data_IF_780342338630
#
_entry.id   IF_780342338630
#
_cell.length_a   1.000
_cell.length_b   1.000
_cell.length_c   1.000
_cell.angle_alpha   90.00
_cell.angle_beta   90.00
_cell.angle_gamma   90.00
#
_symmetry.space_group_name_H-M   'P 1'
#
loop_
_entity.id
_entity.type
_entity.pdbx_description
1 polymer ?
#
# COMPACT_ATOMS: atom_id res chain seq x y z
N UNK A 1 10.43 -8.77 -20.89
CA UNK A 1 9.68 -9.99 -20.52
C UNK A 1 8.10 -8.90 -20.41
N UNK A 2 7.55 -9.68 -20.96
CA UNK A 2 5.74 -9.41 -21.39
C UNK A 2 4.39 -10.16 -21.03
N UNK A 3 3.95 -10.10 -20.32
CA UNK A 3 3.01 -11.22 -20.29
C UNK A 3 1.34 -10.50 -20.32
N UNK A 4 0.70 -10.58 -21.16
CA UNK A 4 -0.66 -10.13 -21.70
C UNK A 4 -1.85 -11.25 -21.69
N UNK A 5 -2.89 -10.73 -21.88
CA UNK A 5 -4.10 -11.50 -22.40
C UNK A 5 -4.28 -13.17 -22.49
N UNK A 6 -3.78 -13.44 -20.99
CA UNK A 6 -3.45 -14.71 -20.84
C UNK A 6 -4.38 -15.09 -19.63
N UNK A 7 -4.45 -16.48 -18.96
CA UNK A 7 -4.66 -16.98 -17.88
C UNK A 7 -3.46 -17.64 -17.54
N UNK A 8 -3.37 -17.34 -16.20
CA UNK A 8 -1.89 -18.05 -15.54
C UNK A 8 -2.65 -18.86 -14.44
N UNK A 9 -2.07 -20.11 -13.73
CA UNK A 9 -2.51 -20.86 -12.68
C UNK A 9 -2.08 -22.08 -11.95
N UNK A 10 -1.66 -22.02 -10.93
CA UNK A 10 -0.73 -23.09 -10.07
C UNK A 10 0.73 -23.20 -10.87
N UNK A 11 0.96 -21.63 -11.15
CA UNK A 11 2.54 -21.72 -11.46
C UNK A 11 3.47 -20.52 -10.34
N UNK A 12 4.44 -20.84 -10.50
CA UNK A 12 5.46 -20.14 -9.85
C UNK A 12 6.01 -19.01 -11.22
N UNK A 13 6.16 -17.67 -11.25
CA UNK A 13 6.77 -16.68 -11.80
C UNK A 13 7.56 -15.61 -11.33
N UNK A 14 8.85 -15.65 -12.12
CA UNK A 14 9.73 -14.87 -11.61
C UNK A 14 10.07 -13.79 -12.60
N UNK A 15 9.73 -12.07 -11.98
CA UNK A 15 10.48 -10.86 -12.96
C UNK A 15 11.62 -10.76 -12.52
N UNK A 16 12.27 -11.16 -13.38
CA UNK A 16 14.24 -11.10 -13.05
C UNK A 16 14.70 -10.14 -14.58
N UNK A 17 14.06 -9.76 -15.35
CA UNK A 17 14.28 -8.78 -16.66
C UNK A 17 14.74 -7.36 -16.14
N UNK A 18 15.80 -7.55 -16.36
CA UNK A 18 16.59 -5.99 -15.70
C UNK A 18 16.08 -4.42 -16.40
N UNK A 19 15.34 -4.79 -17.78
CA UNK A 19 14.98 -3.70 -18.33
C UNK A 19 13.38 -3.87 -18.31
N UNK A 20 12.57 -4.81 -18.49
CA UNK A 20 10.95 -4.38 -19.01
C UNK A 20 10.55 -6.18 -18.08
N UNK A 21 9.95 -5.59 -17.57
CA UNK A 21 8.63 -6.39 -16.28
C UNK A 21 7.02 -6.15 -16.83
N UNK A 22 6.84 -6.48 -17.68
CA UNK A 22 5.34 -5.82 -17.94
C UNK A 22 4.13 -7.32 -17.84
N UNK A 23 2.92 -7.24 -16.64
CA UNK A 23 2.42 -8.08 -16.09
C UNK A 23 0.94 -6.77 -16.61
N UNK A 24 0.05 -7.62 -17.83
CA UNK A 24 -0.96 -7.35 -18.44
C UNK A 24 -0.94 -6.30 -19.43
N UNK A 25 -2.10 -6.14 -20.54
CA UNK A 25 -3.45 -5.72 -20.06
C UNK A 25 -4.24 -7.19 -19.99
N UNK A 26 -5.17 -7.18 -18.92
CA UNK A 26 -5.93 -8.20 -19.32
C UNK A 26 -5.54 -9.41 -18.99
N UNK A 27 -4.42 -9.43 -17.98
CA UNK A 27 -3.93 -10.84 -17.54
C UNK A 27 -4.70 -11.37 -16.32
N UNK A 28 -5.19 -12.61 -16.29
CA UNK A 28 -5.65 -13.10 -15.10
C UNK A 28 -4.83 -14.28 -14.44
N UNK A 29 -4.18 -14.34 -12.68
CA UNK A 29 -3.91 -14.84 -12.39
C UNK A 29 -3.86 -15.46 -11.29
N UNK A 30 -4.14 -16.69 -10.96
CA UNK A 30 -4.47 -17.95 -10.14
C UNK A 30 -3.80 -18.67 -9.40
N UNK A 31 -3.61 -18.51 -7.73
CA UNK A 31 -2.92 -19.24 -7.62
C UNK A 31 -1.26 -19.63 -7.70
N UNK A 32 -0.95 -17.95 -8.08
CA UNK A 32 0.39 -18.76 -8.48
C UNK A 32 0.95 -17.80 -7.57
N UNK A 33 2.05 -17.96 -7.37
CA UNK A 33 3.79 -17.52 -6.82
C UNK A 33 4.57 -16.39 -7.68
N UNK A 34 4.44 -14.94 -6.73
CA UNK A 34 4.99 -13.90 -8.07
C UNK A 34 6.47 -13.70 -7.37
N UNK A 35 7.76 -14.10 -7.98
CA UNK A 35 8.88 -13.36 -7.31
C UNK A 35 9.65 -12.40 -8.20
N UNK A 36 9.50 -10.89 -7.74
CA UNK A 36 10.14 -9.99 -8.40
C UNK A 36 11.42 -9.33 -8.11
N UNK A 37 12.47 -9.37 -8.77
CA UNK A 37 13.44 -8.90 -8.74
C UNK A 37 13.64 -7.54 -9.43
N UNK A 38 12.55 -7.23 -10.10
CA UNK A 38 12.07 -6.02 -10.97
C UNK A 38 12.68 -4.77 -10.19
N UNK A 39 13.39 -3.96 -10.74
CA UNK A 39 13.42 -2.37 -9.88
C UNK A 39 12.11 -1.70 -10.55
N UNK A 40 11.55 -0.76 -9.61
CA UNK A 40 10.49 0.73 -10.05
C UNK A 40 10.02 0.30 -11.30
N UNK A 41 11.58 0.79 -11.90
CA UNK A 41 11.29 1.63 -13.42
C UNK A 41 11.52 0.44 -14.63
N UNK A 42 11.40 -0.57 -13.86
CA UNK A 42 11.62 -1.47 -15.26
C UNK A 42 10.40 -2.68 -14.89
N UNK A 43 9.52 -2.40 -13.85
CA UNK A 43 7.86 -2.74 -13.44
C UNK A 43 6.93 -2.48 -13.75
N UNK A 44 6.00 -3.04 -14.60
CA UNK A 44 4.52 -2.26 -14.86
C UNK A 44 3.44 -3.51 -14.87
N UNK A 45 2.41 -3.05 -13.61
CA UNK A 45 1.51 -4.06 -13.64
C UNK A 45 0.47 -2.89 -13.63
N UNK A 46 -0.10 -3.45 -14.48
CA UNK A 46 -1.63 -2.84 -14.79
C UNK A 46 -2.60 -4.03 -15.88
N UNK A 47 -4.08 -3.24 -15.30
CA UNK A 47 -4.80 -4.37 -15.78
C UNK A 47 -4.75 -5.87 -15.30
N UNK A 48 -4.23 -5.77 -14.30
CA UNK A 48 -3.99 -7.89 -14.00
C UNK A 48 -5.63 -8.16 -12.79
N UNK A 49 -5.94 -9.28 -13.28
CA UNK A 49 -6.67 -9.53 -11.61
C UNK A 49 -5.80 -10.88 -11.14
N UNK A 50 -5.50 -10.89 -10.13
CA UNK A 50 -4.76 -11.39 -9.03
C UNK A 50 -5.40 -12.44 -8.13
N UNK A 51 -6.19 -13.40 -7.99
CA UNK A 51 -6.44 -14.18 -6.95
C UNK A 51 -5.75 -15.68 -6.12
N UNK A 52 -5.98 -15.16 -4.92
CA UNK A 52 -5.09 -16.48 -4.15
C UNK A 52 -3.51 -16.56 -4.61
N UNK A 53 -2.89 -15.67 -4.91
CA UNK A 53 -1.87 -15.19 -5.03
C UNK A 53 -0.73 -14.78 -4.16
N UNK A 54 0.60 -15.27 -4.29
CA UNK A 54 1.79 -14.70 -3.41
C UNK A 54 2.10 -13.45 -4.11
N UNK A 55 2.54 -12.18 -3.95
CA UNK A 55 3.10 -11.24 -5.17
C UNK A 55 4.26 -11.00 -3.41
N UNK A 56 5.45 -11.44 -3.85
CA UNK A 56 6.94 -11.23 -3.01
C UNK A 56 7.91 -10.27 -3.95
N UNK A 57 8.18 -9.11 -3.70
CA UNK A 57 8.94 -7.86 -4.41
C UNK A 57 10.62 -7.93 -3.48
N UNK A 58 11.47 -8.47 -4.30
CA UNK A 58 12.47 -8.67 -3.58
C UNK A 58 13.96 -7.06 -3.37
N UNK A 59 13.24 -6.34 -4.47
CA UNK A 59 14.03 -5.03 -4.48
C UNK A 59 12.94 -3.88 -4.06
N UNK A 60 13.30 -3.00 -3.54
CA UNK A 60 12.10 -1.86 -2.94
C UNK A 60 10.93 -1.32 -3.96
N UNK A 61 9.67 -1.59 -3.99
CA UNK A 61 8.77 -0.98 -4.73
C UNK A 61 8.35 0.23 -4.27
N UNK A 62 9.16 1.72 -5.25
CA UNK A 62 8.91 3.03 -4.62
C UNK A 62 8.02 3.97 -5.61
N UNK A 63 6.85 4.12 -4.94
CA UNK A 63 5.95 5.43 -5.65
C UNK A 63 4.96 4.42 -6.65
N UNK A 64 4.94 3.61 -6.11
CA UNK A 64 4.22 2.44 -7.88
C UNK A 64 2.85 2.24 -7.62
N UNK A 65 2.45 2.75 -8.88
CA UNK A 65 0.82 2.78 -8.69
C UNK A 65 -0.04 1.37 -9.37
N UNK A 66 -0.65 0.45 -8.73
CA UNK A 66 -1.16 -0.69 -9.20
C UNK A 66 -2.55 -0.39 -9.95
N UNK A 67 -2.08 0.36 -11.16
CA UNK A 67 -3.48 0.84 -11.55
C UNK A 67 -4.55 -0.57 -12.63
N UNK A 68 -5.52 -0.39 -12.16
CA UNK A 68 -6.78 -0.75 -13.13
C UNK A 68 -6.42 -2.66 -12.66
N UNK A 69 -6.12 -2.97 -11.21
CA UNK A 69 -5.44 -3.83 -10.71
C UNK A 69 -6.66 -4.66 -9.92
N UNK A 70 -7.25 -5.65 -9.81
CA UNK A 70 -7.81 -6.69 -8.95
C UNK A 70 -7.26 -7.23 -8.48
N UNK A 71 -6.75 -6.99 -6.98
CA UNK A 71 -5.99 -8.08 -5.59
C UNK A 71 -7.03 -8.21 -4.88
N UNK A 72 -7.35 -9.45 -4.84
CA UNK A 72 -7.93 -10.46 -4.17
C UNK A 72 -7.31 -11.44 -3.63
N UNK A 73 -7.57 -11.64 -1.97
CA UNK A 73 -7.15 -12.89 -1.84
C UNK A 73 -5.20 -12.56 -1.62
N UNK A 74 -4.42 -11.67 -1.38
CA UNK A 74 -3.29 -11.70 -2.55
C UNK A 74 -2.05 -11.52 -1.27
N UNK A 75 -1.13 -12.27 -0.96
CA UNK A 75 -0.44 -12.45 0.22
C UNK A 75 0.87 -10.95 -0.49
N UNK A 76 1.14 -9.93 0.20
CA UNK A 76 2.63 -8.97 -0.52
C UNK A 76 3.62 -9.15 0.90
N UNK A 77 4.68 -9.70 -0.11
CA UNK A 77 6.25 -9.54 1.16
C UNK A 77 6.83 -8.53 0.00
N UNK A 78 7.39 -8.36 0.93
CA UNK A 78 8.63 -7.16 0.69
C UNK A 78 8.43 -5.65 1.00
N UNK A 79 9.15 -4.52 -0.04
CA UNK A 79 8.68 -3.23 0.76
C UNK A 79 8.09 -2.42 -0.19
N UNK A 80 7.24 -1.51 0.27
CA UNK A 80 6.17 -0.71 -0.03
C UNK A 80 6.56 0.46 0.21
N UNK A 81 6.86 1.58 -0.70
CA UNK A 81 6.91 3.15 -0.12
C UNK A 81 6.45 3.34 -1.52
N UNK A 82 5.17 4.53 -0.37
CA UNK A 82 5.03 5.76 -1.55
C UNK A 82 3.38 5.24 -3.06
N UNK A 83 3.15 3.42 -2.46
CA UNK A 83 2.38 2.69 -3.26
C UNK A 83 1.06 3.04 -3.43
N UNK A 84 0.53 2.88 -4.23
CA UNK A 84 -0.64 3.06 -4.48
C UNK A 84 -1.52 1.74 -4.72
N UNK A 85 -2.65 1.56 -4.20
CA UNK A 85 -3.32 0.40 -3.94
C UNK A 85 -4.77 0.60 -4.41
N UNK A 86 -5.61 0.53 -5.87
CA UNK A 86 -6.05 0.69 -6.22
C UNK A 86 -6.13 2.01 -7.23
N UNK A 87 -7.38 2.73 -7.55
CA UNK A 87 -7.34 3.70 -8.62
C UNK A 87 -8.62 4.61 -8.01
N UNK A 88 -7.90 5.94 -8.27
CA UNK A 88 -8.42 7.62 -8.03
C UNK A 88 -9.49 7.90 -8.44
N UNK A 89 -9.83 7.15 -9.91
CA UNK A 89 -10.83 7.73 -10.91
C UNK A 89 -12.08 7.05 -10.29
N UNK A 90 -11.70 5.26 -9.59
CA UNK A 90 -13.32 4.99 -9.59
C UNK A 90 -13.12 3.41 -9.26
N UNK A 91 -13.79 3.24 -8.33
CA UNK A 91 -14.15 2.22 -7.42
C UNK A 91 -14.31 0.58 -8.22
N UNK A 92 -14.47 0.59 -9.56
CA UNK A 92 -15.21 0.06 -10.63
C UNK A 92 -13.70 -0.64 -11.60
N UNK A 93 -12.93 0.37 -11.84
CA UNK A 93 -11.30 -0.13 -12.28
C UNK A 93 -10.78 -0.72 -11.80
N UNK A 94 -10.39 -0.80 -9.90
CA UNK A 94 -9.64 -1.77 -9.33
C UNK A 94 -10.27 -2.19 -8.32
N UNK A 95 -10.07 -3.06 -7.65
CA UNK A 95 -10.68 -3.63 -6.50
C UNK A 95 -9.23 -4.45 -5.42
N UNK A 96 -9.19 -4.31 -4.67
CA UNK A 96 -8.07 -4.53 -3.37
C UNK A 96 -9.21 -5.14 -2.43
N UNK A 97 -9.34 -6.59 -2.21
CA UNK A 97 -9.87 -7.20 -1.38
C UNK A 97 -9.42 -8.44 -0.65
N UNK A 98 -9.43 -8.72 0.48
CA UNK A 98 -9.18 -9.98 1.46
C UNK A 98 -7.23 -10.01 1.38
N UNK A 99 -6.56 -9.18 0.96
CA UNK A 99 -5.22 -8.98 0.69
C UNK A 99 -4.20 -9.10 2.25
N UNK A 100 -3.34 -9.57 2.18
CA UNK A 100 -2.83 -9.82 3.52
C UNK A 100 -1.03 -9.20 3.13
N UNK A 101 -0.67 -7.66 3.95
CA UNK A 101 0.15 -7.45 3.87
C UNK A 101 1.00 -7.97 5.20
N UNK A 102 0.83 -8.41 6.02
CA UNK A 102 1.23 -9.33 7.61
C UNK A 102 2.87 -9.18 7.47
N UNK A 103 3.39 -9.79 6.32
CA UNK A 103 5.30 -9.87 5.71
C UNK A 103 5.51 -8.37 4.89
N UNK A 104 4.61 -7.32 4.66
CA UNK A 104 4.82 -6.44 3.67
C UNK A 104 6.12 -5.23 4.74
N UNK A 105 7.19 -4.95 4.59
CA UNK A 105 6.89 -3.16 4.70
C UNK A 105 6.65 -2.78 4.23
N UNK A 106 5.38 -1.59 4.55
CA UNK A 106 4.59 -0.60 4.12
C UNK A 106 4.74 0.78 4.81
N UNK A 107 4.58 1.88 4.15
CA UNK A 107 5.23 2.86 4.45
C UNK A 107 4.80 3.86 3.07
N UNK A 108 3.95 5.24 3.93
CA UNK A 108 3.58 6.07 3.12
C UNK A 108 2.68 5.77 1.70
N UNK A 109 1.80 4.81 1.77
CA UNK A 109 1.20 4.15 0.40
C UNK A 109 -0.07 4.28 1.29
N UNK A 110 -1.01 4.22 0.00
CA UNK A 110 -2.58 4.84 -0.07
C UNK A 110 -3.37 3.34 -0.33
N UNK A 111 -4.44 3.04 0.01
CA UNK A 111 -5.49 1.96 -0.02
C UNK A 111 -6.66 3.05 -0.87
N UNK A 112 -6.76 2.85 -2.05
CA UNK A 112 -7.88 4.01 -2.43
C UNK A 112 -8.96 2.84 -3.41
N UNK A 113 -10.17 3.55 -2.44
CA UNK A 113 -11.44 2.70 -3.01
C UNK A 113 -11.73 1.28 -2.30
N UNK A 114 -10.84 1.19 -1.24
CA UNK A 114 -11.10 -0.39 -0.72
C UNK A 114 -11.39 -0.45 0.87
N UNK A 115 -11.96 -1.59 0.40
CA UNK A 115 -12.21 -1.90 2.24
C UNK A 115 -11.62 -2.94 2.97
N UNK A 116 -10.99 -1.89 3.78
CA UNK A 116 -9.94 -1.58 4.69
C UNK A 116 -10.45 -2.93 5.58
N UNK A 117 -11.49 -3.25 5.87
CA UNK A 117 -12.16 -4.41 7.15
C UNK A 117 -11.20 -5.81 6.61
N UNK A 118 -10.98 -5.94 4.85
CA UNK A 118 -10.50 -7.12 4.61
C UNK A 118 -9.25 -7.08 4.68
N UNK A 119 -8.65 -6.05 4.55
CA UNK A 119 -7.24 -5.58 4.57
C UNK A 119 -6.59 -6.74 5.78
N UNK A 120 -5.43 -7.09 5.90
CA UNK A 120 -4.49 -7.48 7.12
C UNK A 120 -3.13 -6.65 7.05
N UNK A 121 -2.97 -5.90 7.95
CA UNK A 121 -1.66 -5.02 8.03
C UNK A 121 -0.86 -5.43 8.90
N UNK A 122 0.65 -5.04 8.58
CA UNK A 122 1.76 -5.00 9.56
C UNK A 122 1.56 -4.85 10.99
N UNK A 123 1.71 -5.52 11.73
CA UNK A 123 1.79 -4.74 13.24
C UNK A 123 2.90 -3.43 13.69
N UNK A 124 2.38 -2.78 14.52
CA UNK A 124 2.79 -2.14 14.98
C UNK A 124 4.21 -2.14 15.07
N UNK A 125 5.43 -1.28 14.17
CA UNK A 125 5.27 0.38 14.33
C UNK A 125 4.68 0.71 12.68
N UNK A 126 3.89 -0.29 12.33
CA UNK A 126 3.10 0.04 10.89
C UNK A 126 1.65 0.53 11.62
N UNK A 127 1.32 2.06 11.28
CA UNK A 127 -0.14 1.99 11.45
C UNK A 127 -1.03 2.48 10.14
N UNK A 128 -2.17 2.83 10.49
CA UNK A 128 -2.94 3.18 9.82
C UNK A 128 -3.89 4.77 9.86
N UNK A 129 -4.18 5.50 8.73
CA UNK A 129 -5.06 6.53 9.10
C UNK A 129 -6.09 6.03 8.27
N UNK A 130 -7.46 5.75 8.74
CA UNK A 130 -8.43 5.50 8.42
C UNK A 130 -9.51 6.64 7.98
N UNK A 131 -10.03 6.86 6.35
CA UNK A 131 -10.34 7.70 6.19
C UNK A 131 -9.43 8.78 5.77
N UNK A 132 -8.26 9.17 5.66
CA UNK A 132 -7.19 10.45 6.43
C UNK A 132 -8.23 11.99 6.33
N UNK A 133 -9.04 11.94 5.38
CA UNK A 133 -9.99 13.14 4.88
C UNK A 133 -10.76 13.78 6.10
N UNK A 134 -11.10 13.00 6.77
CA UNK A 134 -11.82 12.94 8.00
C UNK A 134 -10.96 13.65 9.38
N UNK A 135 -10.12 13.25 9.52
CA UNK A 135 -8.57 13.51 10.58
C UNK A 135 -8.13 14.46 10.17
N UNK A 136 -8.54 15.18 9.15
CA UNK A 136 -7.58 16.38 8.17
C UNK A 136 -8.07 17.62 8.93
N UNK A 137 -9.73 18.15 9.48
CA UNK A 137 -9.61 19.36 10.19
C UNK A 137 -9.58 19.13 11.85
N UNK A 138 -9.59 18.12 12.73
CA UNK A 138 -8.80 17.55 13.61
C UNK A 138 -7.30 18.08 13.50
N UNK A 139 -6.33 17.55 12.64
CA UNK A 139 -5.34 17.66 12.18
C UNK A 139 -4.50 19.19 12.83
N UNK A 140 -5.33 19.81 11.59
CA UNK A 140 -4.87 21.57 11.00
C UNK A 140 -4.81 22.36 12.21
N UNK A 141 -6.10 21.67 13.11
CA UNK A 141 -6.61 22.47 14.29
C UNK A 141 -6.08 22.00 15.95
N UNK A 142 -4.91 21.63 15.91
CA UNK A 142 -3.94 20.68 16.95
C UNK A 142 -2.55 21.85 16.70
N UNK A 143 -1.77 22.11 18.26
CA UNK A 143 -0.54 22.39 18.15
C UNK A 143 0.10 21.47 18.37
N UNK A 144 1.15 20.79 17.23
CA UNK A 144 1.70 19.85 16.68
C UNK A 144 3.71 20.07 17.41
N UNK A 145 3.92 18.96 17.80
CA UNK A 145 5.74 19.23 18.00
C UNK A 145 6.04 19.31 16.80
N UNK A 146 7.01 20.11 16.43
CA UNK A 146 7.93 20.79 15.67
C UNK A 146 7.27 20.27 14.32
N UNK A 147 7.76 19.71 13.49
CA UNK A 147 7.24 19.50 11.76
C UNK A 147 6.30 18.55 11.91
N UNK A 148 5.74 17.49 12.81
CA UNK A 148 4.96 16.70 12.84
C UNK A 148 3.31 17.25 12.34
N UNK A 149 3.15 18.27 12.41
CA UNK A 149 1.86 19.17 12.21
C UNK A 149 1.97 19.17 10.43
N UNK A 150 3.26 19.17 9.85
CA UNK A 150 3.45 19.72 8.37
C UNK A 150 3.33 17.85 7.58
N UNK A 151 4.09 16.83 8.36
CA UNK A 151 4.11 15.31 7.84
C UNK A 151 2.31 14.98 8.11
N UNK A 152 1.92 15.73 9.33
CA UNK A 152 -0.17 14.74 9.36
C UNK A 152 -0.83 15.70 8.68
N UNK A 153 -0.47 16.84 8.49
CA UNK A 153 -1.40 17.73 7.08
C UNK A 153 -1.49 16.79 5.91
N UNK A 154 -0.02 16.79 5.19
CA UNK A 154 0.60 15.88 4.40
C UNK A 154 -0.47 14.78 3.99
N UNK A 155 -0.34 13.48 4.97
CA UNK A 155 -0.95 12.74 5.27
C UNK A 155 -2.53 12.70 5.23
N UNK A 156 -3.19 13.65 5.85
CA UNK A 156 -4.14 13.64 5.88
C UNK A 156 -5.11 14.70 4.87
N UNK A 157 -4.60 15.92 4.07
CA UNK A 157 -5.34 16.14 3.03
C UNK A 157 -5.21 15.06 1.81
N UNK A 158 -6.31 14.59 2.11
CA UNK A 158 -6.41 13.52 1.05
C UNK A 158 -7.56 13.46 0.49
N UNK A 159 -8.03 13.17 -0.74
CA UNK A 159 -9.46 12.98 -1.44
C UNK A 159 -10.09 12.10 -0.80
N UNK A 160 -11.41 12.20 -0.50
CA UNK A 160 -12.14 10.54 -0.10
C UNK A 160 -12.50 9.80 -0.28
N UNK A 161 -11.63 9.29 -1.55
CA UNK A 161 -11.70 8.23 -2.08
C UNK A 161 -10.35 7.27 -1.48
N UNK A 162 -9.57 8.00 -0.70
CA UNK A 162 -8.69 7.60 0.28
C UNK A 162 -9.08 6.76 1.54
N UNK A 163 -8.99 5.65 1.11
CA UNK A 163 -9.57 5.06 1.94
C UNK A 163 -9.02 4.70 3.52
N UNK A 164 -7.42 4.41 3.22
CA UNK A 164 -6.54 4.41 3.98
C UNK A 164 -5.29 5.03 3.64
N UNK A 165 -4.31 5.36 4.62
CA UNK A 165 -3.10 5.50 4.81
C UNK A 165 -2.42 4.66 5.14
N UNK A 166 -1.28 4.07 5.37
CA UNK A 166 -0.64 3.37 5.71
C UNK A 166 0.83 3.84 6.07
N UNK A 167 1.53 3.80 7.19
CA UNK A 167 2.67 4.38 7.47
C UNK A 167 3.72 3.74 8.73
N UNK A 168 4.58 4.31 8.37
CA UNK A 168 5.66 3.52 9.09
C UNK A 168 6.17 4.65 10.58
N UNK A 169 5.65 4.40 11.72
CA UNK A 169 5.77 5.29 13.04
C UNK A 169 7.11 5.15 13.27
N UNK A 170 7.95 4.72 12.80
CA UNK A 170 9.44 4.85 13.38
C UNK A 170 9.96 5.64 12.69
N UNK A 171 9.98 5.96 10.97
CA UNK A 171 10.50 6.34 10.22
C UNK A 171 9.65 8.53 10.58
N UNK A 172 8.66 8.44 11.09
CA UNK A 172 7.81 9.35 11.46
C UNK A 172 8.60 10.06 12.24
N UNK A 173 8.79 9.17 13.51
CA UNK A 173 9.80 9.20 15.04
C UNK A 173 11.06 10.04 14.41
N UNK A 174 11.75 9.56 13.99
CA UNK A 174 12.75 9.83 12.90
C UNK A 174 13.00 10.64 12.27
N UNK A 175 12.09 11.09 11.55
CA UNK A 175 11.89 12.33 10.59
C UNK A 175 11.51 13.93 11.41
N UNK A 176 10.96 13.58 12.96
CA UNK A 176 10.30 14.24 13.96
C UNK A 176 11.09 14.57 14.95
N UNK A 177 12.37 13.94 15.22
CA UNK A 177 13.22 13.62 16.11
C UNK A 177 12.27 13.17 17.92
N UNK A 178 11.23 12.51 17.84
CA UNK A 178 10.53 12.27 18.73
C UNK A 178 10.57 10.24 19.10
N UNK A 179 10.42 10.33 20.13
CA UNK A 179 10.30 8.79 20.29
C UNK A 179 9.64 8.16 19.82
N UNK A 180 9.03 6.68 19.20
CA UNK A 180 8.22 6.11 19.21
C UNK A 180 7.28 5.76 19.98
N UNK A 181 7.29 5.92 21.24
CA UNK A 181 6.53 6.50 22.30
C UNK A 181 5.64 7.45 22.35
N UNK A 182 6.29 8.45 21.91
CA UNK A 182 5.81 9.71 22.10
C UNK A 182 4.58 9.80 20.56
N UNK A 183 5.51 8.98 19.62
CA UNK A 183 4.66 8.99 18.21
C UNK A 183 3.16 8.45 18.59
N UNK A 184 3.39 7.28 19.39
CA UNK A 184 2.25 6.18 19.57
C UNK A 184 1.40 7.14 19.75
N UNK A 185 1.22 7.52 20.96
CA UNK A 185 0.45 8.56 22.14
C UNK A 185 0.13 9.71 21.44
N UNK A 186 0.71 10.27 20.57
CA UNK A 186 0.37 11.53 19.70
C UNK A 186 -0.93 11.14 18.77
N UNK A 187 -0.35 10.20 17.99
CA UNK A 187 -1.12 9.38 16.67
C UNK A 187 -2.69 8.69 17.13
N UNK A 188 -2.45 8.34 18.31
CA UNK A 188 -3.44 7.15 18.99
C UNK A 188 -5.24 8.52 19.43
N UNK A 189 -4.23 9.82 19.52
CA UNK A 189 -5.50 10.35 19.70
C UNK A 189 -6.13 11.06 18.12
N UNK A 190 -5.74 10.65 16.89
CA UNK A 190 -6.18 11.52 15.15
C UNK A 190 -7.32 10.39 14.78
N UNK A 191 -8.16 10.94 14.86
CA UNK A 191 -9.50 9.92 14.45
C UNK A 191 -9.45 9.10 13.09
N UNK A 192 -9.76 7.70 13.22
CA UNK A 192 -9.65 6.64 12.42
C UNK A 192 -7.98 6.12 12.21
N UNK A 193 -6.96 6.71 13.60
CA UNK A 193 -5.85 5.85 14.08
C UNK A 193 -5.87 4.53 14.08
N UNK A 194 -5.69 3.29 13.48
CA UNK A 194 -5.09 1.72 13.46
C UNK A 194 -4.18 1.35 13.86
N UNK A 195 -3.53 0.65 14.34
CA UNK A 195 -2.71 -0.71 14.38
C UNK A 195 -3.45 -2.03 14.48
N UNK A 196 -2.45 -2.69 13.63
CA UNK A 196 -2.19 -4.48 13.87
C UNK A 196 -1.89 -4.57 15.56
N UNK A 197 -3.35 -5.37 16.28
CA UNK A 197 -2.54 -5.87 17.52
C UNK A 197 -1.70 -6.79 17.18
#
# INVERSE_FOLDING_TARGET
MRIDNQKLVDIALTLNDPDHNVLGPNLYIESCQLYSHASTSSLVIAGVTMTDCTFEQIEPLLNFHFENAHLINTSFIGTYDGCDFGDWDSNKRSSIKDCDFTEAKVNNSRFINCDMASIKLPSWPIFSIINPCNAHEYVIGQDWPGDLGIDLDVITDMPAECSAIIMNAEKLASDNELSITDIYYILSNIPGFKTSL
#
